data_IF_636745386213
#
_entry.id   IF_636745386213
#
_cell.length_a   1.000
_cell.length_b   1.000
_cell.length_c   1.000
_cell.angle_alpha   90.00
_cell.angle_beta   90.00
_cell.angle_gamma   90.00
#
_symmetry.space_group_name_H-M   'P 1'
#
loop_
_entity.id
_entity.type
_entity.pdbx_description
1 polymer ?
#
# COMPACT_ATOMS: atom_id res chain seq x y z
N UNK A 1 1.18 12.88 -4.61
CA UNK A 1 0.13 12.86 -4.14
C UNK A 1 0.12 14.37 -4.20
N UNK A 2 -1.58 14.72 -4.97
CA UNK A 2 -2.21 15.84 -4.43
C UNK A 2 -2.79 16.49 -3.39
N UNK A 3 -2.30 17.31 -2.77
CA UNK A 3 -2.91 17.48 -1.57
C UNK A 3 -3.43 19.15 -2.03
N UNK A 4 -5.16 18.27 -1.26
CA UNK A 4 -6.27 20.01 -1.59
C UNK A 4 -7.08 19.94 -0.37
N UNK A 5 -7.54 21.05 -0.42
CA UNK A 5 -8.36 21.52 0.75
C UNK A 5 -8.65 20.80 1.61
N UNK A 6 -9.41 19.47 1.16
CA UNK A 6 -10.26 18.96 1.50
C UNK A 6 -9.49 17.57 2.64
N UNK A 7 -7.94 17.79 2.68
CA UNK A 7 -7.26 16.65 3.45
C UNK A 7 -6.74 17.84 4.47
N UNK A 8 -7.00 19.00 4.86
CA UNK A 8 -6.55 20.05 6.11
C UNK A 8 -7.45 19.34 7.24
N UNK A 9 -6.86 18.99 8.42
CA UNK A 9 -7.62 18.92 9.27
C UNK A 9 -8.48 20.08 10.15
N UNK A 10 -7.88 21.23 9.72
CA UNK A 10 -8.76 22.75 9.65
C UNK A 10 -8.97 23.61 8.95
N UNK A 11 -9.02 22.47 7.79
CA UNK A 11 -9.99 23.15 6.46
C UNK A 11 -11.40 23.74 7.11
N UNK A 12 -11.87 24.43 6.21
CA UNK A 12 -13.03 24.56 5.98
C UNK A 12 -14.05 23.79 4.95
N UNK A 13 -13.89 23.32 4.61
CA UNK A 13 -13.53 21.82 3.58
C UNK A 13 -15.56 21.01 3.72
N UNK A 14 -16.63 21.11 3.55
CA UNK A 14 -17.95 20.26 3.49
C UNK A 14 -17.29 19.18 3.00
N UNK A 15 -16.46 18.76 2.40
CA UNK A 15 -15.87 17.22 1.55
C UNK A 15 -14.59 16.91 1.92
N UNK A 16 -14.23 16.21 3.23
CA UNK A 16 -13.50 15.97 3.98
C UNK A 16 -13.19 14.69 2.95
N UNK A 17 -11.43 14.47 3.04
CA UNK A 17 -11.39 13.15 2.41
C UNK A 17 -10.86 12.46 3.86
N UNK A 18 -11.25 11.43 3.46
CA UNK A 18 -11.05 9.32 4.27
C UNK A 18 -10.19 8.84 3.49
N UNK A 19 -9.05 9.20 4.39
CA UNK A 19 -7.71 8.32 3.86
C UNK A 19 -7.26 7.64 5.39
N UNK A 20 -6.20 6.74 4.70
CA UNK A 20 -5.06 5.99 6.11
C UNK A 20 -4.04 7.20 5.91
N UNK A 21 -2.90 6.54 7.38
CA UNK A 21 -1.90 7.06 7.40
C UNK A 21 -1.33 6.03 8.53
N UNK A 22 -0.25 5.56 7.83
CA UNK A 22 0.42 4.94 8.82
C UNK A 22 2.09 4.89 9.18
N UNK A 23 2.52 5.34 10.58
CA UNK A 23 3.90 5.85 10.43
C UNK A 23 4.56 4.51 10.60
N UNK A 24 5.94 4.66 10.38
CA UNK A 24 6.38 2.97 10.20
C UNK A 24 7.83 3.46 10.99
N UNK A 25 7.96 2.53 11.70
CA UNK A 25 9.66 2.86 12.69
C UNK A 25 9.98 1.42 12.34
N UNK A 26 11.36 0.90 12.46
CA UNK A 26 12.08 -0.22 12.14
C UNK A 26 12.67 -0.51 10.73
N UNK A 27 13.58 -1.71 10.45
CA UNK A 27 14.08 -1.74 9.31
C UNK A 27 13.18 -1.43 7.59
N UNK A 28 11.74 -1.56 7.76
CA UNK A 28 11.35 -1.68 7.07
C UNK A 28 11.38 -0.35 6.32
N UNK A 29 11.69 0.95 6.94
CA UNK A 29 11.94 2.23 6.65
C UNK A 29 12.86 2.26 5.54
N UNK A 30 13.93 1.17 5.26
CA UNK A 30 15.26 1.43 4.54
C UNK A 30 14.49 0.97 3.23
N UNK A 31 13.50 0.31 2.95
CA UNK A 31 12.94 0.21 1.78
C UNK A 31 12.11 0.97 1.00
N UNK A 32 11.59 1.79 1.73
CA UNK A 32 11.16 3.32 1.07
C UNK A 32 12.11 4.64 1.17
N UNK A 33 13.22 4.25 1.71
CA UNK A 33 14.32 5.04 1.56
C UNK A 33 14.82 4.86 0.33
N UNK A 34 15.25 3.75 -0.12
CA UNK A 34 15.98 2.46 -1.21
C UNK A 34 14.68 3.31 -2.70
N UNK A 35 13.59 3.23 -2.56
CA UNK A 35 12.56 3.70 -3.59
C UNK A 35 12.75 5.14 -3.62
N UNK A 36 12.83 5.94 -2.45
CA UNK A 36 13.23 7.29 -2.77
C UNK A 36 14.34 7.88 -3.62
N UNK A 37 15.44 7.24 -2.95
CA UNK A 37 16.65 7.55 -3.92
C UNK A 37 16.82 7.09 -4.80
N UNK A 38 15.74 6.18 -5.25
CA UNK A 38 16.00 5.81 -7.00
C UNK A 38 15.66 6.73 -7.97
N UNK A 39 14.37 7.41 -7.23
CA UNK A 39 13.37 8.08 -7.82
C UNK A 39 14.20 9.94 -7.83
N UNK A 40 15.01 10.02 -6.52
CA UNK A 40 15.90 11.06 -6.80
C UNK A 40 16.84 11.11 -7.78
N UNK A 41 17.48 9.78 -7.65
CA UNK A 41 18.51 10.05 -8.88
C UNK A 41 17.94 9.75 -10.14
N UNK A 42 16.62 9.00 -10.59
CA UNK A 42 16.26 9.17 -11.83
C UNK A 42 15.97 10.80 -12.01
N UNK A 43 15.52 11.40 -11.16
CA UNK A 43 15.34 13.06 -10.93
C UNK A 43 15.89 14.25 -11.31
N UNK A 44 17.49 13.75 -10.57
CA UNK A 44 17.82 14.76 -10.41
C UNK A 44 19.75 14.07 -10.76
N UNK A 45 19.93 12.91 -10.92
CA UNK A 45 21.18 12.20 -10.94
C UNK A 45 22.17 12.36 -10.01
N UNK A 46 21.89 12.61 -9.08
CA UNK A 46 22.33 12.13 -7.68
C UNK A 46 22.23 11.15 -6.97
N UNK A 47 23.31 10.83 -6.37
CA UNK A 47 23.05 9.66 -5.59
C UNK A 47 23.02 10.11 -3.89
N UNK A 48 22.10 9.68 -3.35
CA UNK A 48 22.24 9.59 -1.56
C UNK A 48 23.20 8.81 -1.40
N UNK A 49 24.02 9.62 -0.56
CA UNK A 49 25.31 8.67 0.62
C UNK A 49 24.75 7.83 1.21
N UNK A 50 24.53 6.16 0.91
CA UNK A 50 23.84 5.93 2.04
C UNK A 50 24.18 6.16 3.53
N UNK A 51 25.44 5.90 3.94
CA UNK A 51 25.73 6.30 5.90
C UNK A 51 25.22 6.85 6.25
N UNK A 52 24.74 8.75 5.39
CA UNK A 52 24.10 9.58 6.07
C UNK A 52 22.40 9.31 6.26
N UNK A 53 21.67 8.47 5.46
CA UNK A 53 20.47 8.72 4.78
C UNK A 53 20.30 7.45 4.92
N UNK A 54 20.17 6.00 5.37
CA UNK A 54 20.18 5.20 5.75
C UNK A 54 20.95 4.34 6.90
N UNK A 55 20.84 5.03 7.62
CA UNK A 55 21.27 4.46 9.14
C UNK A 55 20.98 2.92 9.34
N UNK A 56 21.17 2.24 10.37
CA UNK A 56 21.27 0.80 10.57
C UNK A 56 20.54 1.00 11.58
N UNK A 57 18.96 0.60 11.90
CA UNK A 57 17.65 0.47 12.04
C UNK A 57 17.90 -0.71 12.87
N UNK A 58 17.65 -1.46 13.90
CA UNK A 58 17.58 -2.66 14.46
C UNK A 58 16.11 -3.51 15.04
N UNK A 59 15.67 -4.40 14.36
CA UNK A 59 14.41 -4.72 14.19
C UNK A 59 13.49 -5.23 15.85
N UNK A 60 12.85 -4.31 16.14
CA UNK A 60 12.00 -4.22 17.88
C UNK A 60 10.72 -4.78 17.55
N UNK A 61 9.85 -4.57 16.48
CA UNK A 61 8.58 -4.91 16.14
C UNK A 61 8.59 -6.45 16.19
N UNK A 62 7.40 -7.08 16.75
CA UNK A 62 7.03 -8.98 16.86
C UNK A 62 6.49 -8.80 15.12
N UNK A 63 6.10 -7.47 14.38
CA UNK A 63 4.77 -7.97 13.23
C UNK A 63 6.60 -7.63 12.25
N UNK A 64 5.79 -8.87 11.02
CA UNK A 64 6.81 -9.03 9.78
C UNK A 64 6.30 -7.35 8.85
N UNK A 65 7.50 -6.88 8.51
CA UNK A 65 6.89 -5.42 7.51
C UNK A 65 7.68 -6.08 5.94
N UNK A 66 7.12 -5.85 5.48
CA UNK A 66 8.13 -5.76 4.23
C UNK A 66 7.38 -4.65 2.98
N UNK A 67 8.64 -3.50 2.74
CA UNK A 67 7.84 -2.48 1.23
C UNK A 67 8.18 -3.80 0.01
N UNK A 68 7.30 -3.46 -0.90
CA UNK A 68 7.03 -3.86 -2.13
C UNK A 68 6.84 -2.74 -2.96
N UNK A 69 8.04 -2.16 -3.64
CA UNK A 69 7.95 -1.28 -5.14
C UNK A 69 7.06 -1.95 -5.75
N UNK A 70 6.57 -0.68 -6.71
CA UNK A 70 5.87 -0.94 -7.93
C UNK A 70 6.05 0.54 -8.56
N UNK A 71 6.48 0.37 -9.92
CA UNK A 71 6.97 1.23 -10.87
C UNK A 71 6.44 0.53 -12.38
N UNK A 72 6.77 1.58 -13.41
CA UNK A 72 6.12 1.32 -14.86
C UNK A 72 7.14 0.39 -15.17
N UNK A 73 8.23 0.47 -14.71
CA UNK A 73 9.30 -0.48 -15.35
C UNK A 73 9.47 -1.72 -14.71
N UNK A 74 8.29 -2.44 -13.61
CA UNK A 74 8.52 -3.52 -13.12
C UNK A 74 7.44 -4.43 -13.19
N UNK A 75 8.63 -5.34 -14.23
CA UNK A 75 7.75 -6.28 -14.91
C UNK A 75 6.53 -7.89 -14.03
N UNK A 76 6.56 -7.64 -12.85
CA UNK A 76 6.44 -8.59 -12.08
C UNK A 76 4.86 -8.86 -11.54
N UNK A 77 4.36 -8.04 -11.26
CA UNK A 77 2.97 -8.11 -10.87
C UNK A 77 3.27 -8.47 -9.23
N UNK A 78 4.10 -8.35 -8.21
CA UNK A 78 4.17 -8.19 -7.30
C UNK A 78 2.98 -8.14 -6.28
N UNK A 79 2.44 -6.78 -6.61
CA UNK A 79 1.28 -6.31 -5.73
C UNK A 79 0.37 -7.16 -5.43
N UNK A 80 0.15 -7.64 -7.03
CA UNK A 80 -1.28 -8.26 -7.61
C UNK A 80 -0.99 -9.71 -6.71
N UNK A 81 0.55 -10.20 -6.70
CA UNK A 81 0.78 -11.50 -6.38
C UNK A 81 0.52 -11.80 -4.91
N UNK A 82 0.81 -10.54 -3.84
CA UNK A 82 0.59 -10.71 -2.69
C UNK A 82 -0.88 -10.86 -2.68
N UNK A 83 -1.64 -9.91 -3.19
CA UNK A 83 -3.23 -9.56 -3.30
C UNK A 83 -3.74 -11.16 -3.43
N UNK A 84 -3.06 -11.74 -4.02
CA UNK A 84 -4.12 -13.07 -4.88
C UNK A 84 -3.61 -14.13 -3.39
N UNK A 85 -2.35 -14.20 -2.80
CA UNK A 85 -1.93 -14.96 -2.02
C UNK A 85 -2.79 -14.90 -0.83
N UNK A 86 -3.16 -13.30 0.10
CA UNK A 86 -3.73 -12.90 0.77
C UNK A 86 -4.84 -13.69 0.76
N UNK A 87 -5.87 -13.66 -0.56
CA UNK A 87 -7.26 -14.20 -0.90
C UNK A 87 -6.77 -15.36 -0.80
N UNK A 88 -5.89 -16.33 -0.97
CA UNK A 88 -5.95 -17.92 -0.80
C UNK A 88 -5.21 -17.94 0.64
N UNK A 89 -4.79 -17.34 1.33
CA UNK A 89 -4.51 -17.65 2.93
C UNK A 89 -5.56 -17.74 3.52
N UNK A 90 -6.51 -16.62 3.45
CA UNK A 90 -7.54 -15.61 4.39
C UNK A 90 -8.14 -17.22 4.90
N UNK A 91 -8.48 -17.27 6.43
CA UNK A 91 -9.44 -17.74 7.16
C UNK A 91 -10.69 -17.16 7.57
N UNK A 92 -10.58 -16.25 7.97
CA UNK A 92 -11.57 -15.45 8.86
C UNK A 92 -12.13 -14.51 8.07
N UNK A 93 -12.13 -13.68 7.42
CA UNK A 93 -12.25 -12.67 6.83
C UNK A 93 -10.86 -11.79 5.55
N UNK A 94 -11.73 -10.91 4.76
CA UNK A 94 -11.53 -10.02 3.77
C UNK A 94 -11.70 -8.99 3.45
N UNK A 95 -11.10 -7.58 4.27
CA UNK A 95 -11.53 -6.15 3.68
C UNK A 95 -10.91 -5.44 3.16
N UNK A 96 -11.76 -4.77 2.07
CA UNK A 96 -11.21 -4.16 1.08
C UNK A 96 -11.78 -2.74 0.92
N UNK A 97 -10.95 -2.13 1.13
CA UNK A 97 -11.74 -0.29 1.03
C UNK A 97 -10.40 0.30 -0.72
N UNK A 98 -11.47 0.72 -1.66
CA UNK A 98 -10.92 1.29 -2.40
C UNK A 98 -11.78 2.16 -2.84
N UNK A 99 -11.42 3.77 -3.35
CA UNK A 99 -11.99 4.83 -4.28
C UNK A 99 -12.75 4.10 -5.08
N UNK A 100 -11.84 2.90 -5.90
CA UNK A 100 -12.11 2.53 -7.05
C UNK A 100 -11.83 0.97 -7.55
N UNK A 101 -13.10 0.56 -7.10
CA UNK A 101 -13.09 -0.99 -7.08
C UNK A 101 -13.14 -1.38 -8.66
N UNK A 102 -12.33 -1.96 -9.25
CA UNK A 102 -12.22 -2.36 -10.66
C UNK A 102 -11.30 -3.58 -11.10
N UNK A 103 -11.61 -4.44 -10.00
CA UNK A 103 -10.73 -6.01 -10.16
C UNK A 103 -10.73 -6.60 -11.77
N UNK A 104 -9.70 -7.34 -11.46
CA UNK A 104 -9.71 -7.91 -12.84
C UNK A 104 -10.17 -9.60 -12.65
N UNK A 105 -10.59 -10.38 -13.63
CA UNK A 105 -11.59 -11.49 -13.58
C UNK A 105 -10.46 -12.39 -12.74
N UNK A 106 -9.40 -12.45 -12.48
CA UNK A 106 -8.57 -13.06 -11.48
C UNK A 106 -8.87 -12.43 -10.08
N UNK A 107 -8.59 -11.45 -9.68
CA UNK A 107 -8.94 -11.13 -8.49
C UNK A 107 -10.40 -11.07 -8.40
N UNK A 108 -11.10 -11.14 -9.03
CA UNK A 108 -12.78 -11.45 -8.63
C UNK A 108 -12.85 -12.95 -8.61
N UNK A 109 -12.44 -14.02 -9.39
CA UNK A 109 -12.06 -15.38 -8.90
C UNK A 109 -11.86 -15.47 -7.75
N UNK A 110 -10.41 -15.05 -7.39
CA UNK A 110 -9.67 -15.57 -5.65
C UNK A 110 -10.92 -14.79 -4.61
N UNK A 111 -11.89 -13.57 -4.96
CA UNK A 111 -12.41 -13.41 -3.80
C UNK A 111 -13.69 -14.39 -4.09
N UNK A 112 -14.29 -15.00 -5.03
CA UNK A 112 -15.37 -15.50 -4.78
C UNK A 112 -14.95 -16.94 -4.67
N UNK A 113 -13.72 -17.73 -4.75
CA UNK A 113 -13.08 -18.68 -4.20
C UNK A 113 -13.09 -18.72 -2.76
N UNK A 114 -12.49 -17.30 -2.35
CA UNK A 114 -12.30 -16.43 -0.69
C UNK A 114 -13.52 -17.36 0.07
N UNK A 115 -14.69 -16.37 -0.49
CA UNK A 115 -15.79 -16.22 0.42
C UNK A 115 -16.69 -17.76 -0.02
N UNK A 116 -16.30 -18.55 -0.93
CA UNK A 116 -17.10 -19.87 -0.91
C UNK A 116 -16.44 -21.01 0.12
N UNK A 117 -15.12 -20.85 0.65
CA UNK A 117 -14.39 -21.26 1.80
C UNK A 117 -15.04 -20.90 2.98
N UNK A 118 -16.04 -19.67 2.89
CA UNK A 118 -16.40 -19.45 3.49
C UNK A 118 -15.99 -18.47 4.50
N UNK A 119 -14.77 -17.58 3.95
CA UNK A 119 -14.27 -16.46 5.09
C UNK A 119 -15.41 -15.07 4.20
N UNK A 120 -15.47 -14.46 4.83
CA UNK A 120 -16.11 -12.97 4.74
C UNK A 120 -15.47 -11.76 4.14
N UNK A 121 -16.27 -11.43 2.96
CA UNK A 121 -15.17 -11.20 2.45
C UNK A 121 -16.09 -9.33 1.99
N UNK A 122 -15.95 -8.68 2.46
CA UNK A 122 -16.49 -7.05 2.49
C UNK A 122 -15.68 -6.47 1.80
N UNK A 123 -16.02 -5.66 0.95
CA UNK A 123 -15.64 -4.61 0.10
C UNK A 123 -16.55 -3.22 0.63
N UNK A 124 -15.52 -2.12 0.82
CA UNK A 124 -15.84 -0.56 0.87
C UNK A 124 -15.56 0.00 0.03
N UNK A 125 -16.56 1.04 -0.73
CA UNK A 125 -16.47 2.10 -1.52
C UNK A 125 -17.17 3.58 -0.97
N UNK A 126 -16.70 4.59 -1.50
CA UNK A 126 -17.37 5.84 -1.58
C UNK A 126 -18.79 5.55 -2.19
N UNK A 127 -19.63 6.12 -1.23
CA UNK A 127 -21.14 6.31 -1.80
C UNK A 127 -21.03 7.20 -3.25
N UNK A 128 -21.50 6.97 -4.03
CA UNK A 128 -22.49 7.36 -5.53
C UNK A 128 -23.00 9.16 -4.51
N UNK A 129 -22.26 10.07 -5.57
CA UNK A 129 -23.22 11.41 -5.19
C UNK A 129 -23.80 11.52 -6.14
#
# INVERSE_FOLDING_TARGET
MNIRQGHFINGKSKHRVQDFHFSFEDPVVAHFQEVFNDDWFFSHGEKLCRKKWFPSIEHQAEAFARGTSHGPDENLNKLLWVILSACHVARKSLIIMSPYFLPDATLISALCLASMRGVQVDILLPEKK
#
